data_IF_141380963350
#
_entry.id   IF_141380963350
#
_cell.length_a   1.000
_cell.length_b   1.000
_cell.length_c   1.000
_cell.angle_alpha   90.00
_cell.angle_beta   90.00
_cell.angle_gamma   90.00
#
_symmetry.space_group_name_H-M   'P 1'
#
loop_
_entity.id
_entity.type
_entity.pdbx_description
1 polymer ?
#
# COMPACT_ATOMS: atom_id res chain seq x y z
N UNK A 1 -12.85 -4.63 1.68
CA UNK A 1 -11.63 -4.39 1.04
C UNK A 1 -11.87 -5.53 -0.40
N UNK A 2 -10.52 -5.71 -1.08
CA UNK A 2 -10.60 -6.49 -2.43
C UNK A 2 -9.02 -6.98 -2.93
N UNK A 3 -8.49 -6.77 -4.66
CA UNK A 3 -7.50 -6.88 -5.23
C UNK A 3 -7.06 -5.38 -5.43
N UNK A 4 -5.99 -5.44 -5.44
CA UNK A 4 -4.98 -3.79 -6.47
C UNK A 4 -5.82 -4.12 -7.72
N UNK A 5 -6.18 -3.04 -8.35
CA UNK A 5 -5.91 -2.57 -9.32
C UNK A 5 -4.64 -1.95 -10.13
N UNK A 6 -4.05 -2.83 -11.10
CA UNK A 6 -2.47 -2.64 -11.46
C UNK A 6 -2.83 -1.30 -12.18
N UNK A 7 -1.96 -0.30 -12.39
CA UNK A 7 -1.77 0.64 -13.29
C UNK A 7 -0.59 0.78 -13.88
N UNK A 8 0.56 0.17 -13.05
CA UNK A 8 1.86 0.21 -13.81
C UNK A 8 2.86 -0.47 -12.77
N UNK A 9 3.70 -0.79 -13.10
CA UNK A 9 4.81 -1.47 -12.92
C UNK A 9 4.48 -2.81 -11.82
N UNK A 10 3.97 -3.76 -12.61
CA UNK A 10 3.53 -4.92 -12.14
C UNK A 10 2.74 -5.05 -10.70
N UNK A 11 2.43 -3.96 -10.21
CA UNK A 11 1.27 -3.78 -8.73
C UNK A 11 0.46 -4.78 -8.92
N UNK A 12 0.54 -5.84 -8.16
CA UNK A 12 -1.02 -6.71 -7.92
C UNK A 12 -0.78 -7.57 -6.64
N UNK A 13 -1.48 -7.74 -5.84
CA UNK A 13 -1.92 -8.71 -4.85
C UNK A 13 -3.32 -8.46 -4.40
N UNK A 14 -3.56 -9.23 -3.33
CA UNK A 14 -5.13 -9.21 -2.33
C UNK A 14 -5.12 -8.35 -0.80
N UNK A 15 -5.91 -7.78 -0.58
CA UNK A 15 -5.98 -6.95 0.54
C UNK A 15 -6.85 -7.25 1.41
N UNK A 16 -7.05 -7.70 2.40
CA UNK A 16 -7.66 -8.43 3.56
C UNK A 16 -7.37 -7.61 4.82
N UNK A 17 -8.96 -7.35 6.09
CA UNK A 17 -8.80 -7.25 7.28
C UNK A 17 -8.44 -8.58 8.10
N UNK A 18 -7.61 -8.33 8.78
CA UNK A 18 -7.87 -9.42 9.90
C UNK A 18 -7.91 -9.18 11.15
N UNK A 19 -8.19 -7.21 11.21
CA UNK A 19 -9.04 -6.86 12.69
C UNK A 19 -9.27 -5.07 11.86
N UNK A 20 -10.73 -4.75 12.82
CA UNK A 20 -10.51 -3.33 12.64
C UNK A 20 -9.48 -2.34 12.34
N UNK A 21 -8.22 -2.93 12.54
CA UNK A 21 -7.06 -2.11 12.61
C UNK A 21 -5.56 -3.11 11.99
N UNK A 22 -5.94 -3.80 11.65
CA UNK A 22 -5.00 -4.75 10.83
C UNK A 22 -5.20 -5.15 9.46
N UNK A 23 -4.17 -4.64 8.63
CA UNK A 23 -4.58 -4.74 7.19
C UNK A 23 -3.49 -5.69 6.80
N UNK A 24 -4.05 -6.88 5.68
CA UNK A 24 -2.96 -7.95 5.25
C UNK A 24 -2.79 -7.86 4.22
N UNK A 25 -1.68 -7.85 3.11
CA UNK A 25 -1.41 -7.89 1.64
C UNK A 25 -1.05 -8.75 1.38
N UNK A 26 -1.67 -9.74 0.53
CA UNK A 26 -0.90 -11.21 0.21
C UNK A 26 -0.65 -11.25 -1.30
N UNK A 27 0.20 -12.25 -1.39
CA UNK A 27 0.82 -12.03 -2.64
C UNK A 27 1.03 -10.93 -3.81
N UNK A 28 1.48 -10.13 -2.70
CA UNK A 28 2.18 -8.74 -3.49
C UNK A 28 2.74 -8.62 -4.37
N UNK A 29 3.04 -7.96 -5.53
CA UNK A 29 3.92 -7.72 -6.36
C UNK A 29 4.09 -6.47 -7.04
N UNK A 30 5.44 -6.14 -7.16
CA UNK A 30 5.55 -4.49 -7.80
C UNK A 30 7.55 -4.85 -8.36
N UNK A 31 7.47 -4.34 -9.03
CA UNK A 31 8.87 -4.88 -9.99
C UNK A 31 9.80 -3.38 -9.61
N UNK A 32 10.00 -3.19 -8.53
CA UNK A 32 10.74 -2.53 -7.76
C UNK A 32 11.41 -1.22 -8.57
N UNK A 33 10.97 -1.12 -9.66
CA UNK A 33 11.93 -0.09 -10.77
C UNK A 33 11.66 1.23 -10.48
N UNK A 34 10.59 1.90 -9.73
CA UNK A 34 10.38 3.46 -9.43
C UNK A 34 11.50 3.53 -8.13
N UNK A 35 12.59 4.55 -8.13
CA UNK A 35 13.29 4.94 -7.42
C UNK A 35 12.86 5.10 -5.32
N UNK A 36 11.67 5.69 -5.29
CA UNK A 36 11.02 5.90 -4.30
C UNK A 36 8.93 5.58 -4.48
N UNK A 37 8.86 4.13 -3.49
CA UNK A 37 7.81 3.92 -3.94
C UNK A 37 7.31 3.27 -2.34
N UNK A 38 6.27 3.66 -2.32
CA UNK A 38 5.58 3.31 -0.55
C UNK A 38 4.26 2.88 -1.00
N UNK A 39 3.99 1.67 0.14
CA UNK A 39 2.79 1.35 0.67
C UNK A 39 1.85 3.46 1.12
N UNK A 40 0.90 3.74 0.77
CA UNK A 40 0.00 4.59 1.35
C UNK A 40 -0.73 4.32 0.87
N UNK A 41 -1.90 4.85 1.82
CA UNK A 41 -3.47 5.39 2.12
C UNK A 41 -3.87 6.52 2.65
N UNK A 42 -4.75 6.38 2.08
CA UNK A 42 -6.08 7.62 2.59
C UNK A 42 -7.06 7.44 2.47
N UNK A 43 -7.87 8.16 4.12
CA UNK A 43 -9.25 8.03 4.90
C UNK A 43 -10.40 8.96 3.59
N UNK A 44 -10.03 9.40 2.66
CA UNK A 44 -10.69 10.64 1.36
C UNK A 44 -10.37 10.20 0.39
N UNK A 45 -10.71 11.08 -0.72
CA UNK A 45 -10.53 11.79 -2.27
C UNK A 45 -10.16 10.38 -2.77
N UNK A 46 -8.79 10.34 -3.45
CA UNK A 46 -8.22 9.02 -4.20
C UNK A 46 -6.52 9.48 -3.92
N UNK A 47 -6.00 8.30 -4.21
CA UNK A 47 -4.48 8.64 -3.92
C UNK A 47 -3.66 9.75 -4.40
N UNK A 48 -2.98 10.39 -3.44
CA UNK A 48 -2.54 11.58 -3.22
C UNK A 48 -1.52 12.03 -1.83
N UNK A 49 -0.84 12.75 -2.28
CA UNK A 49 -0.18 13.01 -1.02
C UNK A 49 -0.65 13.72 0.40
N UNK A 50 -1.84 13.57 0.26
CA UNK A 50 -2.88 13.92 1.65
C UNK A 50 -3.30 12.82 2.56
N UNK A 51 -2.67 11.33 1.77
CA UNK A 51 -2.48 10.35 2.55
C UNK A 51 -1.45 10.22 3.68
N UNK A 52 -1.32 9.08 3.81
CA UNK A 52 -0.14 8.57 5.08
C UNK A 52 0.48 7.23 4.71
N UNK A 53 1.88 7.64 4.92
CA UNK A 53 2.78 6.55 4.82
C UNK A 53 2.52 4.95 5.93
N UNK A 54 2.20 4.21 4.86
CA UNK A 54 2.26 2.86 5.68
C UNK A 54 4.01 2.27 5.28
N UNK A 55 4.54 2.41 6.93
CA UNK A 55 5.66 1.84 6.85
C UNK A 55 6.18 0.44 6.54
N UNK A 56 7.31 0.03 5.89
CA UNK A 56 7.21 -1.23 5.65
C UNK A 56 8.81 -1.31 5.01
N UNK A 57 9.44 -2.08 5.64
CA UNK A 57 8.88 -3.06 6.77
C UNK A 57 8.51 -2.02 8.18
N UNK A 58 7.70 -2.69 8.60
CA UNK A 58 7.90 -2.11 10.53
C UNK A 58 8.92 -0.87 10.80
N UNK A 59 8.95 -0.03 10.96
CA UNK A 59 9.27 1.24 11.46
C UNK A 59 10.21 1.69 10.29
N UNK A 60 10.54 1.35 9.35
CA UNK A 60 11.01 1.80 8.08
C UNK A 60 10.20 2.27 6.89
N UNK A 61 10.93 3.58 7.00
CA UNK A 61 10.42 4.72 5.81
C UNK A 61 11.37 4.74 4.61
N UNK A 62 12.05 3.89 4.32
CA UNK A 62 13.03 2.99 2.98
C UNK A 62 12.12 2.75 1.80
N UNK A 63 12.11 3.32 0.68
CA UNK A 63 11.81 2.89 -0.70
C UNK A 63 11.80 1.28 -0.36
N UNK A 64 10.55 0.53 -1.39
CA UNK A 64 10.18 -0.23 -1.86
C UNK A 64 10.90 -0.43 -2.89
N UNK A 65 11.43 -2.13 -2.31
CA UNK A 65 12.20 -3.02 -3.47
C UNK A 65 11.49 -3.65 -3.98
N UNK A 66 11.77 -4.65 -4.96
CA UNK A 66 11.00 -5.62 -5.97
C UNK A 66 10.08 -6.67 -4.78
N UNK A 67 9.33 -6.80 -5.47
CA UNK A 67 8.35 -8.26 -4.97
C UNK A 67 8.06 -8.93 -5.97
N UNK A 68 8.04 -10.25 -5.80
CA UNK A 68 7.68 -11.22 -6.87
C UNK A 68 6.00 -11.99 -6.51
N UNK A 69 5.54 -12.02 -5.50
CA UNK A 69 4.49 -12.47 -4.50
C UNK A 69 4.84 -13.63 -3.74
N UNK A 70 6.27 -13.97 -3.61
CA UNK A 70 6.34 -15.39 -2.82
C UNK A 70 7.01 -14.83 -1.45
N UNK A 71 7.01 -13.77 -1.44
CA UNK A 71 7.48 -13.83 0.05
C UNK A 71 6.11 -13.51 1.04
N UNK A 72 6.42 -13.65 1.99
CA UNK A 72 5.11 -13.32 3.04
C UNK A 72 4.20 -12.40 3.68
N UNK A 73 3.01 -12.88 3.91
CA UNK A 73 2.32 -11.45 3.82
C UNK A 73 2.50 -10.40 4.28
N UNK A 74 2.18 -9.31 3.86
CA UNK A 74 2.15 -7.86 4.73
C UNK A 74 1.26 -7.20 5.38
N UNK A 75 2.30 -7.14 6.54
CA UNK A 75 0.85 -7.23 7.20
C UNK A 75 1.06 -5.08 7.87
N UNK A 76 -0.02 -4.65 7.84
CA UNK A 76 0.06 -3.27 8.90
C UNK A 76 -0.97 -3.48 10.00
N UNK A 77 -0.36 -2.48 10.69
CA UNK A 77 -1.14 -1.79 12.09
C UNK A 77 -1.58 -0.86 11.79
N UNK A 78 -2.87 0.02 11.38
CA UNK A 78 -3.65 0.89 11.40
C UNK A 78 -2.81 2.55 12.11
N UNK A 79 -2.16 3.29 11.95
CA UNK A 79 -1.80 4.58 13.09
C UNK A 79 -3.27 4.68 13.37
N UNK A 80 -2.65 5.17 14.95
CA UNK A 80 -3.80 5.90 16.04
C UNK A 80 -5.02 5.79 15.99
N UNK A 81 -6.06 6.16 15.36
CA UNK A 81 -7.55 5.76 15.87
C UNK A 81 -8.28 5.22 14.47
N UNK A 82 -7.13 4.93 13.20
CA UNK A 82 -7.59 5.12 12.17
C UNK A 82 -7.90 3.75 11.94
N UNK A 83 -9.28 3.29 11.50
CA UNK A 83 -9.66 1.56 11.01
C UNK A 83 -9.72 1.65 9.87
N UNK A 84 -9.50 0.39 9.39
CA UNK A 84 -9.33 -0.85 8.08
C UNK A 84 -10.95 0.29 7.52
N UNK A 85 -11.91 -0.14 7.84
CA UNK A 85 -13.01 0.75 7.49
C UNK A 85 -13.28 2.32 6.82
N UNK A 86 -12.19 3.01 7.51
CA UNK A 86 -11.91 4.43 7.49
C UNK A 86 -11.33 4.48 6.35
N UNK A 87 -10.35 3.68 5.83
CA UNK A 87 -9.56 3.88 4.68
C UNK A 87 -10.81 4.03 3.15
N UNK A 88 -10.73 5.12 2.49
CA UNK A 88 -10.67 5.41 1.46
C UNK A 88 -10.20 4.73 -0.29
N UNK A 89 -8.74 4.56 0.44
CA UNK A 89 -8.21 3.97 -0.61
C UNK A 89 -6.78 3.82 -0.08
N UNK A 90 -5.70 2.69 -0.58
CA UNK A 90 -4.63 1.97 -0.17
C UNK A 90 -4.07 1.66 -1.81
N UNK A 91 -2.48 2.34 -1.95
CA UNK A 91 -1.95 3.01 -3.35
C UNK A 91 -0.58 2.22 -3.15
N UNK A 92 0.24 1.32 -4.09
CA UNK A 92 1.68 2.37 -3.79
C UNK A 92 2.16 3.64 -4.71
N UNK A 93 2.54 4.25 -3.92
CA UNK A 93 2.71 5.69 -4.03
C UNK A 93 4.34 5.93 -4.27
N UNK A 94 4.51 7.26 -5.64
CA UNK A 94 5.78 8.05 -5.91
C UNK A 94 5.42 9.21 -4.97
N UNK A 95 6.42 9.99 -3.67
CA UNK A 95 6.13 11.18 -3.22
C UNK A 95 7.08 12.27 -4.38
N UNK A 96 8.01 11.70 -4.91
CA UNK A 96 8.22 12.80 -6.01
C UNK A 96 8.10 12.47 -6.82
N UNK A 97 7.20 12.18 -7.58
CA UNK A 97 6.71 12.12 -8.42
C UNK A 97 4.84 12.43 -8.48
N UNK A 98 4.66 12.21 -7.58
CA UNK A 98 3.47 12.33 -6.88
C UNK A 98 2.06 11.44 -8.15
N UNK A 99 3.09 10.08 -8.14
CA UNK A 99 2.11 9.04 -9.29
C UNK A 99 1.55 7.95 -8.62
N UNK A 100 0.62 7.32 -8.64
CA UNK A 100 -0.18 5.97 -8.24
C UNK A 100 0.36 5.25 -9.47
N UNK A 101 1.00 3.70 -8.91
CA UNK A 101 1.45 2.96 -9.09
C UNK A 101 0.43 1.87 -9.58
N UNK A 102 -0.94 1.76 -8.77
CA UNK A 102 -1.52 0.80 -8.57
C UNK A 102 -2.52 0.81 -7.06
N UNK A 103 -3.59 0.56 -6.85
CA UNK A 103 -4.54 1.35 -5.82
C UNK A 103 -5.67 0.21 -5.58
N UNK A 104 -6.44 -0.04 -4.75
CA UNK A 104 -8.19 0.03 -4.09
C UNK A 104 -8.59 0.97 -3.51
N UNK A 105 -10.26 0.56 -3.89
CA UNK A 105 -10.81 1.71 -3.28
C UNK A 105 -11.51 0.80 -2.49
#
# INVERSE_FOLDING_TARGET
>A
LGEFQPLSNGVAGEIHAETDKILVIKNFKYDGKAPDAYFYAGTSGNPSSDGFLLEYPPGSKEPLGAFDGSQGDITFNLPGDIKVTDLAWISIWSEDLAIDFGNMY
#
